data_IF_578883934076
#
_entry.id   IF_578883934076
#
_cell.length_a   1.000
_cell.length_b   1.000
_cell.length_c   1.000
_cell.angle_alpha   90.00
_cell.angle_beta   90.00
_cell.angle_gamma   90.00
#
_symmetry.space_group_name_H-M   'P 1'
#
loop_
_entity.id
_entity.type
_entity.pdbx_description
1 polymer ?
#
# COMPACT_ATOMS: atom_id res chain seq x y z
N UNK A 1 -36.94 32.13 -35.70
CA UNK A 1 -36.99 31.90 -34.25
C UNK A 1 -36.53 30.16 -33.79
N UNK A 2 -35.94 29.98 -34.76
CA UNK A 2 -35.26 28.50 -34.50
C UNK A 2 -33.46 28.16 -34.67
N UNK A 3 -33.00 29.27 -35.79
CA UNK A 3 -31.46 29.11 -35.72
C UNK A 3 -30.98 29.48 -34.77
N UNK A 4 -31.31 30.70 -34.12
CA UNK A 4 -30.39 31.09 -32.44
C UNK A 4 -30.57 30.69 -31.51
N UNK A 5 -31.99 29.76 -30.95
CA UNK A 5 -32.14 28.83 -30.20
C UNK A 5 -31.16 27.58 -30.37
N UNK A 6 -30.82 27.22 -31.89
CA UNK A 6 -29.37 25.95 -32.06
C UNK A 6 -28.34 26.63 -31.34
N UNK A 7 -28.14 27.70 -32.04
CA UNK A 7 -26.78 28.41 -31.44
C UNK A 7 -26.44 28.45 -29.77
N UNK A 8 -27.44 28.66 -29.42
CA UNK A 8 -27.44 29.23 -28.04
C UNK A 8 -27.34 27.67 -27.06
N UNK A 9 -28.14 26.70 -27.17
CA UNK A 9 -27.95 25.64 -27.37
C UNK A 9 -26.40 24.75 -27.38
N UNK A 10 -25.93 25.05 -28.74
CA UNK A 10 -24.78 24.36 -29.06
C UNK A 10 -23.47 25.55 -27.84
N UNK A 11 -23.84 26.61 -27.72
CA UNK A 11 -23.13 27.29 -26.71
C UNK A 11 -22.82 27.23 -25.03
N UNK A 12 -24.71 26.44 -24.84
CA UNK A 12 -24.74 26.05 -23.21
C UNK A 12 -24.01 24.42 -23.27
N UNK A 13 -23.78 23.52 -24.12
CA UNK A 13 -23.13 22.44 -24.29
C UNK A 13 -21.53 22.83 -24.54
N UNK A 14 -21.05 23.59 -24.71
CA UNK A 14 -19.86 23.66 -24.85
C UNK A 14 -19.56 24.50 -23.25
N UNK A 15 -19.82 25.49 -23.21
CA UNK A 15 -20.03 25.40 -21.51
C UNK A 15 -19.64 24.48 -20.73
N UNK A 16 -20.84 23.35 -20.60
CA UNK A 16 -21.10 22.26 -19.91
C UNK A 16 -19.94 21.14 -20.56
N UNK A 17 -19.35 20.94 -20.95
CA UNK A 17 -18.18 20.25 -21.79
C UNK A 17 -16.63 20.81 -21.29
N UNK A 18 -16.46 21.56 -21.31
CA UNK A 18 -15.24 22.81 -20.27
C UNK A 18 -15.50 22.74 -19.05
N UNK A 19 -16.16 22.59 -18.27
CA UNK A 19 -16.57 22.26 -16.96
C UNK A 19 -16.44 20.85 -16.42
N UNK A 20 -17.27 19.90 -17.29
CA UNK A 20 -16.70 18.52 -17.08
C UNK A 20 -15.33 17.97 -16.85
N UNK A 21 -14.78 18.70 -18.37
CA UNK A 21 -13.16 18.62 -18.32
C UNK A 21 -12.55 18.88 -16.90
N UNK A 22 -13.09 19.99 -16.82
CA UNK A 22 -11.82 21.00 -16.07
C UNK A 22 -12.40 20.02 -14.74
N UNK A 23 -13.52 19.88 -14.11
CA UNK A 23 -13.54 19.08 -12.82
C UNK A 23 -12.92 17.74 -12.75
N UNK A 24 -12.45 16.97 -13.91
CA UNK A 24 -12.11 15.91 -14.44
C UNK A 24 -10.59 15.32 -14.70
N UNK A 25 -9.86 16.75 -14.83
CA UNK A 25 -8.74 16.90 -15.16
C UNK A 25 -8.01 17.66 -13.49
N UNK A 26 -9.21 17.94 -12.38
CA UNK A 26 -8.46 18.24 -11.32
C UNK A 26 -8.50 16.58 -10.00
N UNK A 27 -9.67 16.14 -10.65
CA UNK A 27 -9.87 14.69 -9.80
C UNK A 27 -8.40 13.51 -9.87
N UNK A 28 -7.87 13.88 -10.98
CA UNK A 28 -6.38 13.04 -11.72
C UNK A 28 -5.66 13.79 -11.34
N UNK A 29 -5.72 14.86 -10.76
CA UNK A 29 -4.67 16.20 -10.20
C UNK A 29 -4.03 15.91 -9.09
N UNK A 30 -5.58 15.78 -8.00
CA UNK A 30 -5.48 14.84 -6.71
C UNK A 30 -4.98 13.85 -6.30
N UNK A 31 -5.54 12.41 -7.23
CA UNK A 31 -5.16 11.44 -7.08
C UNK A 31 -3.92 11.58 -6.95
N UNK A 32 -3.41 12.17 -7.63
CA UNK A 32 -1.78 12.06 -8.11
C UNK A 32 -1.06 12.50 -6.87
N UNK A 33 -1.12 13.70 -6.65
CA UNK A 33 -0.82 13.68 -5.39
C UNK A 33 -1.25 13.32 -3.56
N UNK A 34 -2.44 12.88 -3.64
CA UNK A 34 -2.25 11.52 -2.45
C UNK A 34 -1.50 10.62 -3.02
N UNK A 35 -1.54 9.78 -4.09
CA UNK A 35 -0.49 8.82 -4.02
C UNK A 35 0.61 9.02 -3.82
N UNK A 36 1.70 10.23 -4.17
CA UNK A 36 2.69 11.10 -3.86
C UNK A 36 2.92 11.00 -2.54
N UNK A 37 1.49 11.57 -1.59
CA UNK A 37 2.23 11.70 -0.15
C UNK A 37 1.99 10.45 0.69
N UNK A 38 1.33 9.37 -0.28
CA UNK A 38 1.25 7.87 0.70
C UNK A 38 2.72 7.62 0.49
N UNK A 39 3.67 7.94 -0.43
CA UNK A 39 4.82 7.39 -0.89
C UNK A 39 5.91 8.49 -0.16
N UNK A 40 5.35 9.40 0.11
CA UNK A 40 6.53 10.48 1.26
C UNK A 40 6.52 10.08 2.68
N UNK A 41 5.98 9.12 3.29
CA UNK A 41 6.63 8.64 3.77
C UNK A 41 6.52 9.04 5.34
N UNK A 42 5.04 8.70 5.81
CA UNK A 42 4.73 8.84 7.09
C UNK A 42 5.08 7.97 8.23
N UNK A 43 5.61 7.55 9.19
CA UNK A 43 5.34 6.75 10.38
C UNK A 43 3.76 6.38 10.70
N UNK A 44 3.64 5.12 9.91
CA UNK A 44 1.75 4.51 10.24
C UNK A 44 2.53 3.31 11.37
N UNK A 45 1.02 3.73 12.45
CA UNK A 45 1.44 2.54 13.60
C UNK A 45 0.49 1.46 13.12
N UNK A 46 0.52 0.30 12.87
CA UNK A 46 -1.15 -0.51 12.63
C UNK A 46 -0.64 -1.76 12.76
N UNK A 47 -1.96 -2.64 12.73
CA UNK A 47 -1.85 -3.80 12.27
C UNK A 47 -1.38 -4.45 10.97
N UNK A 48 0.02 -5.49 10.79
CA UNK A 48 -0.08 -5.78 9.32
C UNK A 48 0.39 -6.93 10.02
N UNK A 49 0.85 -7.75 8.09
CA UNK A 49 1.58 -9.07 8.58
C UNK A 49 2.69 -9.07 8.29
N UNK A 50 4.07 -9.67 8.51
CA UNK A 50 5.32 -9.63 8.24
C UNK A 50 5.66 -10.63 8.25
N UNK A 51 6.67 -10.72 7.69
CA UNK A 51 7.69 -11.97 7.27
C UNK A 51 8.56 -12.14 8.00
N UNK A 52 8.79 -12.78 9.31
CA UNK A 52 10.09 -12.65 9.63
C UNK A 52 11.17 -13.46 10.03
N UNK A 53 11.89 -13.37 9.53
CA UNK A 53 13.42 -14.25 9.48
C UNK A 53 14.12 -14.09 11.05
N UNK A 54 14.56 -15.20 11.30
CA UNK A 54 15.12 -15.84 12.63
C UNK A 54 16.56 -16.24 12.14
N UNK A 55 18.02 -15.96 12.61
CA UNK A 55 19.19 -16.70 12.82
C UNK A 55 19.85 -17.14 14.36
N UNK A 56 20.61 -18.17 14.00
CA UNK A 56 20.28 -18.65 15.52
C UNK A 56 20.26 -19.76 16.02
N UNK A 57 20.57 -20.42 17.13
CA UNK A 57 20.31 -22.16 17.00
C UNK A 57 19.17 -21.66 17.76
N UNK A 58 17.93 -22.91 17.83
CA UNK A 58 16.80 -23.11 18.23
C UNK A 58 15.91 -22.25 19.70
N UNK A 59 17.48 -22.63 20.62
CA UNK A 59 17.14 -21.66 21.66
C UNK A 59 17.71 -20.14 21.49
N UNK A 60 18.17 -19.61 20.66
CA UNK A 60 18.79 -18.50 20.89
C UNK A 60 18.47 -17.88 19.18
N UNK A 61 17.52 -17.92 18.58
CA UNK A 61 16.31 -17.63 17.50
C UNK A 61 16.24 -15.81 17.81
N UNK A 62 17.70 -15.21 16.82
CA UNK A 62 17.35 -13.61 16.79
C UNK A 62 16.28 -13.02 15.64
N UNK A 63 15.70 -12.24 15.57
CA UNK A 63 14.97 -11.30 14.59
C UNK A 63 16.19 -10.73 13.55
N UNK A 64 16.19 -10.72 12.37
CA UNK A 64 17.22 -10.62 11.91
C UNK A 64 16.70 -9.11 11.35
N UNK A 65 16.06 -10.07 9.98
CA UNK A 65 15.05 -8.92 8.91
C UNK A 65 13.38 -9.21 9.27
N UNK A 66 12.50 -8.33 8.98
CA UNK A 66 10.88 -8.35 8.60
C UNK A 66 10.72 -7.87 7.24
N UNK A 67 10.14 -8.47 6.95
CA UNK A 67 9.32 -8.11 5.56
C UNK A 67 7.87 -7.56 5.47
N UNK A 68 7.58 -6.67 5.22
CA UNK A 68 5.80 -6.26 5.24
C UNK A 68 5.18 -7.11 4.09
N UNK A 69 4.10 -7.75 4.15
CA UNK A 69 3.48 -8.85 3.41
C UNK A 69 1.67 -8.11 3.34
N UNK A 70 1.53 -7.88 2.06
CA UNK A 70 0.09 -7.99 1.98
C UNK A 70 -0.98 -8.61 2.47
N UNK A 71 -0.94 -10.15 2.78
CA UNK A 71 -1.96 -10.83 3.00
C UNK A 71 -1.10 -12.56 3.18
N UNK A 72 -1.97 -13.12 4.22
CA UNK A 72 -1.55 -14.51 4.99
C UNK A 72 -0.91 -15.83 3.33
N UNK A 73 -1.52 -15.42 2.57
CA UNK A 73 -1.29 -16.19 1.50
C UNK A 73 -0.03 -16.19 0.95
N UNK A 74 0.34 -14.82 0.77
CA UNK A 74 1.57 -14.71 0.41
C UNK A 74 2.36 -14.17 1.10
N UNK A 75 2.50 -14.50 2.76
CA UNK A 75 3.70 -14.90 3.16
C UNK A 75 3.92 -15.64 3.58
N UNK A 76 2.94 -17.23 3.40
CA UNK A 76 3.29 -18.36 3.18
C UNK A 76 3.81 -18.49 2.33
N UNK A 77 3.54 -18.17 0.86
CA UNK A 77 4.43 -18.66 -0.72
C UNK A 77 5.56 -18.12 0.05
N UNK A 78 5.77 -16.59 0.62
CA UNK A 78 7.46 -16.25 0.24
C UNK A 78 8.32 -16.93 1.32
N UNK A 79 7.34 -16.84 2.53
CA UNK A 79 7.77 -18.13 3.85
C UNK A 79 8.76 -19.44 2.68
N UNK A 80 7.86 -20.51 1.80
CA UNK A 80 8.43 -21.58 1.71
C UNK A 80 9.74 -21.11 0.74
N UNK A 81 9.72 -20.29 -0.39
CA UNK A 81 10.79 -19.68 -1.32
C UNK A 81 12.36 -19.32 -0.52
N UNK A 82 11.83 -18.61 0.99
CA UNK A 82 12.70 -18.59 1.26
C UNK A 82 13.35 -19.10 2.75
N UNK A 83 12.87 -20.23 2.88
CA UNK A 83 13.60 -21.62 3.92
C UNK A 83 13.77 -22.48 2.73
N UNK A 84 13.45 -22.65 1.29
CA UNK A 84 14.02 -23.57 0.18
C UNK A 84 15.38 -23.26 -0.71
N UNK A 85 15.32 -21.64 -0.51
CA UNK A 85 16.52 -20.98 -0.65
C UNK A 85 17.62 -20.51 0.51
N UNK A 86 17.37 -20.45 1.94
CA UNK A 86 17.70 -19.82 3.08
C UNK A 86 18.06 -21.17 4.21
N UNK A 87 18.82 -21.16 4.87
CA UNK A 87 18.93 -22.01 6.16
C UNK A 87 18.52 -21.42 7.31
N UNK A 88 17.93 -19.76 7.13
CA UNK A 88 17.78 -19.43 8.08
C UNK A 88 16.24 -19.62 8.76
N UNK A 89 15.45 -19.73 9.88
CA UNK A 89 13.81 -19.89 9.68
C UNK A 89 13.23 -18.35 9.69
N UNK A 90 11.82 -18.98 9.00
CA UNK A 90 11.16 -17.79 8.73
C UNK A 90 10.05 -17.58 9.56
N UNK A 91 9.25 -16.80 9.57
CA UNK A 91 7.65 -17.05 10.40
C UNK A 91 6.73 -16.02 9.48
N UNK A 92 5.60 -16.48 9.45
CA UNK A 92 4.49 -15.21 9.00
C UNK A 92 3.88 -15.26 10.61
N UNK A 93 3.41 -14.08 10.98
CA UNK A 93 3.27 -13.46 11.50
C UNK A 93 2.50 -12.19 11.86
N UNK A 94 1.43 -11.73 12.65
CA UNK A 94 0.59 -10.82 12.57
C UNK A 94 1.15 -9.65 13.37
N UNK A 95 1.58 -8.57 13.58
CA UNK A 95 2.53 -7.97 14.41
C UNK A 95 1.01 -6.09 14.55
N UNK A 96 1.72 -5.39 15.63
CA UNK A 96 1.65 -4.43 15.59
C UNK A 96 3.00 -3.27 14.87
N UNK A 97 3.11 -2.88 14.16
CA UNK A 97 4.19 -2.51 13.95
C UNK A 97 4.37 -0.71 13.48
N UNK A 98 5.70 -0.18 13.26
CA UNK A 98 5.09 1.16 12.84
C UNK A 98 6.09 0.80 10.96
N UNK A 99 5.05 1.24 9.80
CA UNK A 99 5.43 1.46 8.74
C UNK A 99 5.38 2.65 8.11
N UNK A 100 6.62 2.91 7.33
CA UNK A 100 6.87 3.58 6.51
C UNK A 100 7.09 3.65 5.33
N UNK A 101 7.06 3.78 4.05
CA UNK A 101 6.95 3.75 2.45
C UNK A 101 6.77 1.92 2.07
N UNK A 102 6.31 1.34 2.86
CA UNK A 102 5.15 0.04 2.40
C UNK A 102 6.54 -1.00 3.24
N UNK A 103 7.06 -0.46 4.15
CA UNK A 103 8.24 -1.75 4.65
C UNK A 103 8.07 -1.10 6.14
N UNK A 104 8.08 -2.40 6.94
CA UNK A 104 8.31 -2.62 8.58
C UNK A 104 9.79 -1.49 8.60
N UNK A 105 9.58 -0.99 9.97
CA UNK A 105 10.51 0.10 10.46
C UNK A 105 11.02 -0.61 11.60
N UNK A 106 10.10 -1.22 12.48
CA UNK A 106 9.96 -1.90 13.97
C UNK A 106 8.75 -2.38 13.95
N UNK A 107 9.21 -3.93 14.47
CA UNK A 107 7.80 -4.48 15.56
C UNK A 107 7.62 -3.96 17.01
N UNK A 108 6.36 -3.84 17.46
CA UNK A 108 6.05 -3.36 18.62
C UNK A 108 6.21 -4.56 19.30
N UNK A 109 4.87 -5.33 18.44
CA UNK A 109 4.13 -6.32 19.51
C UNK A 109 4.28 -7.44 18.61
N UNK A 110 4.19 -8.77 18.31
CA UNK A 110 3.53 -9.77 18.20
C UNK A 110 2.18 -10.31 18.47
N UNK A 111 1.29 -10.61 17.85
CA UNK A 111 0.10 -10.63 18.19
C UNK A 111 -0.36 -12.15 18.06
N UNK A 112 0.45 -12.74 16.82
CA UNK A 112 -0.03 -14.11 16.47
C UNK A 112 0.79 -14.88 15.45
N UNK A 113 1.39 -15.74 15.79
CA UNK A 113 1.67 -17.14 14.77
C UNK A 113 0.96 -17.41 13.51
N UNK A 114 0.74 -17.23 12.32
CA UNK A 114 -0.11 -17.71 11.37
C UNK A 114 0.22 -19.05 10.98
#
# INVERSE_FOLDING_TARGET
>A
MGKIKIIFLIIIGFIVYKGFVAIKNFEIGIDKEVAQIEEMGFEKEGQVIGLMMYLGDPEDLKLVEHLLVKNKSKCFEMKVIAEENSNAYYECARVIAITKEGKIIRVIEEIEVL
#
